data_IF_093136221116
#
_entry.id   IF_093136221116
#
_cell.length_a   1.000
_cell.length_b   1.000
_cell.length_c   1.000
_cell.angle_alpha   90.00
_cell.angle_beta   90.00
_cell.angle_gamma   90.00
#
_symmetry.space_group_name_H-M   'P 1'
#
loop_
_entity.id
_entity.type
_entity.pdbx_description
1 polymer ?
#
# COMPACT_ATOMS: atom_id res chain seq x y z
N UNK A 1 -2.29 -49.05 -8.24
CA UNK A 1 -3.83 -47.58 -8.95
C UNK A 1 -3.86 -47.01 -7.66
N UNK A 2 -2.77 -46.10 -7.32
CA UNK A 2 -3.09 -45.45 -6.03
C UNK A 2 -3.96 -44.03 -6.28
N UNK A 3 -4.95 -43.95 -6.02
CA UNK A 3 -5.46 -42.62 -6.58
C UNK A 3 -5.08 -41.54 -5.56
N UNK A 4 -4.58 -40.79 -5.63
CA UNK A 4 -4.08 -39.38 -5.21
C UNK A 4 -4.88 -38.36 -4.87
N UNK A 5 -6.26 -38.69 -3.62
CA UNK A 5 -6.99 -37.74 -3.60
C UNK A 5 -5.83 -36.10 -3.24
N UNK A 6 -6.18 -35.28 -4.35
CA UNK A 6 -5.66 -33.82 -4.04
C UNK A 6 -6.79 -33.52 -2.82
N UNK A 7 -6.65 -33.49 -1.47
CA UNK A 7 -7.51 -32.56 -0.13
C UNK A 7 -7.35 -31.26 -1.04
N UNK A 8 -8.34 -30.67 -1.12
CA UNK A 8 -9.19 -29.43 -1.82
C UNK A 8 -8.69 -28.80 -0.25
N UNK A 9 -8.20 -28.00 0.19
CA UNK A 9 -8.43 -27.52 1.20
C UNK A 9 -9.15 -26.28 1.32
N UNK A 10 -10.23 -26.50 1.94
CA UNK A 10 -11.64 -25.55 2.39
C UNK A 10 -11.03 -24.16 3.40
N UNK A 11 -10.64 -23.33 2.06
CA UNK A 11 -10.59 -22.04 2.64
C UNK A 11 -11.97 -21.57 3.36
N UNK A 12 -11.35 -20.96 4.55
CA UNK A 12 -13.52 -20.55 5.02
C UNK A 12 -13.77 -18.85 4.73
N UNK A 13 -14.66 -19.05 4.22
CA UNK A 13 -15.26 -17.12 4.18
C UNK A 13 -15.83 -17.80 5.19
N UNK A 14 -15.31 -16.17 5.92
CA UNK A 14 -15.97 -16.10 7.57
C UNK A 14 -17.28 -14.75 7.11
N UNK A 15 -18.30 -15.50 7.66
CA UNK A 15 -20.00 -15.07 7.58
C UNK A 15 -20.00 -13.54 8.95
N UNK A 16 -19.24 -13.94 9.87
CA UNK A 16 -19.08 -12.99 11.06
C UNK A 16 -18.29 -11.87 11.12
N UNK A 17 -18.08 -10.36 11.60
CA UNK A 17 -17.52 -9.59 11.12
C UNK A 17 -15.94 -9.63 12.14
N UNK A 18 -14.56 -9.08 11.56
CA UNK A 18 -13.38 -9.24 11.84
C UNK A 18 -13.74 -9.28 13.79
N UNK A 19 -14.04 -7.75 14.15
CA UNK A 19 -14.22 -7.69 15.50
C UNK A 19 -15.09 -8.31 16.00
N UNK A 20 -16.14 -8.87 15.95
CA UNK A 20 -17.08 -10.01 16.73
C UNK A 20 -15.58 -11.47 16.87
N UNK A 21 -14.89 -11.76 15.93
CA UNK A 21 -13.99 -12.57 16.11
C UNK A 21 -12.98 -12.82 17.10
N UNK A 22 -12.50 -11.21 17.36
CA UNK A 22 -11.86 -10.35 17.95
C UNK A 22 -10.26 -9.83 17.46
N UNK A 23 -10.70 -9.52 15.88
CA UNK A 23 -9.40 -9.35 15.01
C UNK A 23 -9.59 -7.99 15.06
N UNK A 24 -8.24 -7.51 14.90
CA UNK A 24 -7.67 -6.02 14.65
C UNK A 24 -6.78 -6.02 13.55
N UNK A 25 -6.54 -4.87 12.58
CA UNK A 25 -5.84 -4.38 11.37
C UNK A 25 -4.38 -3.91 12.83
N UNK A 26 -3.42 -4.50 12.58
CA UNK A 26 -2.39 -4.34 13.30
C UNK A 26 -1.56 -3.03 12.57
N UNK A 27 -0.65 -2.07 13.48
CA UNK A 27 0.10 -1.37 12.77
C UNK A 27 1.40 -1.83 11.86
N UNK A 28 1.28 -1.31 11.18
CA UNK A 28 2.50 -1.36 9.77
C UNK A 28 3.85 -1.67 10.52
N UNK A 29 4.10 -1.02 11.26
CA UNK A 29 5.51 -1.25 12.17
C UNK A 29 5.47 -2.48 12.74
N UNK A 30 4.83 -3.38 13.30
CA UNK A 30 4.47 -4.59 13.99
C UNK A 30 5.15 -5.80 13.34
N UNK A 31 5.32 -6.62 13.40
CA UNK A 31 6.24 -7.54 13.25
C UNK A 31 5.46 -8.60 11.83
N UNK A 32 6.26 -8.74 10.72
CA UNK A 32 5.76 -9.12 9.16
C UNK A 32 6.10 -10.64 9.29
N UNK A 33 5.38 -11.31 8.82
CA UNK A 33 5.62 -12.80 7.86
C UNK A 33 6.65 -12.10 6.68
N UNK A 34 5.51 -11.40 6.05
CA UNK A 34 6.57 -11.37 4.87
C UNK A 34 5.69 -10.05 3.84
N UNK A 35 5.83 -9.43 2.83
CA UNK A 35 5.16 -8.54 1.78
C UNK A 35 4.37 -9.44 0.40
N UNK A 36 3.22 -8.93 0.49
CA UNK A 36 3.26 -9.45 -1.01
C UNK A 36 3.63 -8.35 -2.06
N UNK A 37 4.40 -8.85 -3.55
CA UNK A 37 4.32 -7.68 -4.29
C UNK A 37 3.55 -8.28 -6.00
N UNK A 38 3.36 -7.37 -6.91
CA UNK A 38 2.98 -7.59 -7.78
C UNK A 38 4.10 -7.51 -8.80
N UNK A 39 4.55 -8.01 -10.22
CA UNK A 39 5.39 -7.77 -11.24
C UNK A 39 5.00 -6.99 -12.07
N UNK A 40 5.88 -6.20 -12.53
CA UNK A 40 5.00 -4.50 -13.49
C UNK A 40 4.78 -4.86 -14.80
N UNK A 41 3.60 -5.16 -15.50
CA UNK A 41 3.93 -5.06 -16.82
C UNK A 41 2.42 -4.15 -17.46
N UNK A 42 1.34 -3.88 -16.89
CA UNK A 42 0.81 -2.98 -17.93
C UNK A 42 1.78 -1.69 -18.64
N UNK A 43 1.40 -1.26 -20.11
CA UNK A 43 1.85 -1.08 -20.73
C UNK A 43 1.29 1.34 -20.19
N UNK A 44 0.16 0.88 -19.83
CA UNK A 44 -0.51 2.43 -19.46
C UNK A 44 0.26 2.77 -18.07
N UNK A 45 0.40 1.87 -17.21
CA UNK A 45 0.86 2.36 -15.88
C UNK A 45 2.57 2.36 -16.17
N UNK A 46 3.04 1.43 -17.01
CA UNK A 46 4.55 0.97 -16.57
C UNK A 46 5.35 1.33 -18.29
N UNK A 47 6.43 2.67 -18.40
CA UNK A 47 6.36 2.54 -19.83
C UNK A 47 7.42 2.22 -20.32
N UNK A 48 7.99 1.44 -21.38
CA UNK A 48 9.19 1.16 -22.48
C UNK A 48 8.76 -0.77 -21.78
N UNK A 49 7.80 -0.95 -21.40
CA UNK A 49 7.73 -2.55 -21.19
C UNK A 49 7.93 -2.68 -19.74
N UNK A 50 7.34 -1.91 -18.53
CA UNK A 50 8.27 -2.13 -17.31
C UNK A 50 9.34 -1.66 -17.00
N UNK A 51 10.37 -2.00 -18.20
CA UNK A 51 11.80 -1.84 -17.69
C UNK A 51 12.55 -1.25 -16.53
N UNK A 52 12.00 0.05 -16.99
CA UNK A 52 12.97 0.54 -15.22
C UNK A 52 11.96 0.46 -14.42
N UNK A 53 10.56 0.60 -14.40
CA UNK A 53 10.01 0.14 -13.23
C UNK A 53 10.48 -1.12 -12.78
N UNK A 54 10.59 -2.62 -13.45
CA UNK A 54 10.90 -3.50 -13.08
C UNK A 54 12.87 -3.48 -12.37
N UNK A 55 13.28 -3.02 -12.84
CA UNK A 55 14.66 -2.58 -11.55
C UNK A 55 14.65 -1.83 -10.48
N UNK A 56 13.65 -0.57 -10.44
CA UNK A 56 12.86 -0.25 -9.05
C UNK A 56 12.59 -1.17 -8.25
N UNK A 57 11.48 -1.63 -8.68
CA UNK A 57 11.00 -3.16 -8.21
C UNK A 57 11.78 -4.13 -7.43
N UNK A 58 13.21 -4.52 -8.05
CA UNK A 58 14.05 -5.22 -7.83
C UNK A 58 15.04 -4.67 -6.41
N UNK A 59 15.16 -3.67 -6.53
CA UNK A 59 15.66 -2.67 -5.62
C UNK A 59 14.86 -2.69 -4.26
N UNK A 60 13.42 -2.87 -4.08
CA UNK A 60 12.50 -2.75 -3.18
C UNK A 60 12.52 -4.14 -2.85
N UNK A 61 12.36 -5.12 -3.64
CA UNK A 61 12.31 -6.56 -3.26
C UNK A 61 13.40 -7.02 -2.40
N UNK A 62 14.50 -6.63 -3.41
CA UNK A 62 15.73 -6.58 -2.38
C UNK A 62 16.34 -6.40 -0.85
N UNK A 63 15.46 -4.92 -0.88
CA UNK A 63 15.68 -4.30 0.00
C UNK A 63 14.57 -5.07 1.84
N UNK A 64 13.31 -5.47 0.70
CA UNK A 64 12.57 -5.98 2.07
C UNK A 64 13.06 -7.61 1.91
N UNK A 65 14.00 -8.01 1.23
CA UNK A 65 14.12 -9.62 1.42
C UNK A 65 14.94 -9.88 2.72
N UNK A 66 16.01 -8.49 3.03
CA UNK A 66 16.68 -8.44 3.92
C UNK A 66 16.40 -9.08 5.51
N UNK A 67 15.02 -9.07 5.54
CA UNK A 67 14.03 -8.86 6.76
C UNK A 67 12.56 -9.97 6.88
N UNK A 68 12.31 -10.10 5.78
CA UNK A 68 11.38 -11.01 5.50
C UNK A 68 10.53 -11.40 4.27
N UNK A 69 9.90 -12.63 4.49
CA UNK A 69 10.02 -13.47 3.13
C UNK A 69 9.01 -12.56 2.26
N UNK A 70 9.05 -12.41 0.05
CA UNK A 70 8.69 -11.57 -0.71
C UNK A 70 7.44 -12.80 -0.81
N UNK A 71 6.86 -12.49 -1.27
CA UNK A 71 5.71 -13.04 -2.47
C UNK A 71 5.29 -12.48 -3.64
N UNK A 72 5.83 -12.84 -4.71
CA UNK A 72 5.83 -11.86 -6.32
C UNK A 72 4.87 -12.60 -6.91
N UNK A 73 3.68 -11.80 -7.01
CA UNK A 73 3.09 -12.24 -8.15
C UNK A 73 3.47 -11.74 -9.74
N UNK A 74 3.50 -13.07 -10.51
CA UNK A 74 3.28 -12.51 -11.52
C UNK A 74 2.32 -13.16 -12.73
N UNK A 75 2.22 -12.77 -13.68
CA UNK A 75 1.14 -13.29 -15.08
C UNK A 75 2.02 -14.39 -16.06
N UNK A 76 1.13 -15.04 -16.50
CA UNK A 76 1.67 -15.88 -17.59
C UNK A 76 3.48 -15.85 -18.28
N UNK A 77 3.04 -14.22 -18.75
CA UNK A 77 3.53 -13.95 -19.33
C UNK A 77 5.18 -13.57 -19.02
N UNK A 78 5.34 -13.15 -17.49
CA UNK A 78 6.33 -12.40 -16.72
C UNK A 78 6.68 -13.25 -16.10
N UNK A 79 6.14 -14.29 -15.54
CA UNK A 79 6.73 -15.42 -14.44
C UNK A 79 8.02 -15.63 -14.74
N UNK A 80 8.69 -16.17 -15.89
CA UNK A 80 10.18 -16.86 -16.38
C UNK A 80 11.21 -15.71 -15.69
N UNK A 81 10.41 -14.44 -15.83
CA UNK A 81 11.17 -12.94 -15.62
C UNK A 81 11.78 -13.07 -14.26
N UNK A 82 10.25 -12.93 -13.52
CA UNK A 82 10.17 -13.04 -12.18
C UNK A 82 10.74 -14.53 -11.36
N UNK A 83 11.31 -15.36 -11.92
CA UNK A 83 11.71 -16.31 -10.83
C UNK A 83 13.33 -16.23 -11.36
N UNK A 84 13.64 -16.27 -12.66
CA UNK A 84 15.01 -15.57 -12.97
C UNK A 84 15.88 -14.25 -12.23
N UNK A 85 15.04 -13.73 -11.91
CA UNK A 85 15.34 -11.94 -10.49
C UNK A 85 15.14 -12.85 -9.28
N UNK A 86 14.02 -13.46 -8.73
CA UNK A 86 14.34 -14.07 -7.80
C UNK A 86 15.77 -15.36 -7.23
N UNK A 87 15.78 -16.01 -8.58
CA UNK A 87 17.03 -16.51 -8.45
C UNK A 87 18.38 -15.90 -8.16
N UNK A 88 18.27 -15.46 -8.61
CA UNK A 88 19.84 -14.36 -8.84
C UNK A 88 20.04 -13.76 -7.78
N UNK A 89 18.88 -12.66 -7.30
CA UNK A 89 18.98 -12.11 -5.70
C UNK A 89 19.40 -13.21 -4.65
N UNK A 90 18.61 -14.56 -5.07
CA UNK A 90 19.08 -15.13 -3.79
C UNK A 90 20.12 -15.88 -3.47
N UNK A 91 21.21 -15.98 -5.26
CA UNK A 91 22.00 -16.54 -5.21
C UNK A 91 23.09 -15.39 -4.85
N UNK A 92 23.04 -14.21 -5.05
CA UNK A 92 23.78 -13.38 -5.12
C UNK A 92 24.38 -12.65 -3.57
N UNK A 93 22.74 -12.78 -2.70
CA UNK A 93 22.71 -12.43 -1.61
C UNK A 93 22.38 -13.59 -0.32
N UNK A 94 22.25 -13.43 1.01
CA UNK A 94 21.61 -13.79 2.18
C UNK A 94 20.42 -13.30 2.31
N UNK A 95 19.81 -13.62 1.39
CA UNK A 95 18.39 -13.31 1.46
C UNK A 95 17.31 -14.61 2.39
N UNK A 96 16.08 -13.44 2.70
CA UNK A 96 14.60 -14.29 2.91
C UNK A 96 14.46 -14.31 1.78
N UNK A 97 13.02 -15.95 1.68
CA UNK A 97 12.82 -16.54 0.82
C UNK A 97 11.90 -15.24 -0.17
N UNK A 98 12.56 -15.35 -1.73
CA UNK A 98 11.43 -14.57 -3.03
C UNK A 98 10.80 -15.63 -3.26
N UNK A 99 9.29 -15.88 -2.89
CA UNK A 99 8.61 -17.43 -3.30
C UNK A 99 7.98 -16.48 -4.82
N UNK A 100 8.03 -16.59 -5.90
CA UNK A 100 6.88 -16.34 -7.04
C UNK A 100 5.81 -17.01 -7.77
N UNK A 101 4.81 -16.77 -7.20
CA UNK A 101 4.14 -17.78 -7.58
C UNK A 101 2.89 -16.89 -8.97
N UNK A 102 2.46 -17.69 -9.83
CA UNK A 102 1.37 -17.53 -11.08
C UNK A 102 0.35 -16.72 -10.37
N UNK A 103 -0.28 -15.17 -10.69
CA UNK A 103 -1.22 -14.42 -10.78
C UNK A 103 -2.04 -13.94 -12.17
N UNK A 104 -2.82 -13.73 -12.39
CA UNK A 104 -3.23 -12.55 -13.24
C UNK A 104 -3.75 -11.67 -12.38
N UNK A 105 -3.62 -10.22 -12.90
CA UNK A 105 -3.79 -9.03 -12.05
C UNK A 105 -4.03 -8.17 -13.68
N UNK A 106 -4.58 -7.11 -13.38
CA UNK A 106 -4.63 -5.77 -14.34
C UNK A 106 -3.79 -4.86 -13.99
N UNK A 107 -3.17 -4.50 -12.78
CA UNK A 107 -2.11 -4.09 -12.91
C UNK A 107 -1.11 -4.26 -11.49
N UNK A 108 0.27 -3.69 -11.23
CA UNK A 108 1.09 -3.59 -9.70
C UNK A 108 0.90 -3.09 -8.48
N UNK A 109 0.02 -2.58 -8.19
CA UNK A 109 -0.06 -1.90 -7.21
C UNK A 109 -0.83 -2.79 -6.19
N UNK A 110 -0.37 -3.42 -5.19
CA UNK A 110 -0.62 -4.89 -4.42
C UNK A 110 -0.90 -4.56 -3.58
N UNK A 111 -1.05 -3.39 -2.58
CA UNK A 111 -1.65 -2.56 -1.76
C UNK A 111 -2.89 -2.30 -1.95
N UNK A 112 -3.29 -2.07 -2.58
CA UNK A 112 -4.83 -1.43 -3.08
C UNK A 112 -5.61 -2.80 -3.18
N UNK A 113 -5.06 -4.08 -4.09
CA UNK A 113 -6.05 -4.69 -4.45
C UNK A 113 -5.26 -6.64 -3.81
N UNK A 114 -4.46 -6.14 -2.90
CA UNK A 114 -4.40 -7.19 -1.75
C UNK A 114 -5.53 -7.00 -0.93
N UNK A 115 -5.03 -8.42 0.35
CA UNK A 115 -6.05 -8.41 1.06
C UNK A 115 -5.30 -7.63 2.18
N UNK A 116 -6.23 -6.61 3.01
CA UNK A 116 -6.01 -6.29 3.97
C UNK A 116 -5.72 -7.15 5.10
N UNK A 117 -4.96 -7.39 6.20
CA UNK A 117 -4.52 -8.71 7.00
C UNK A 117 -5.31 -7.66 8.53
N UNK A 118 -5.65 -8.85 8.99
CA UNK A 118 -6.18 -8.43 10.85
C UNK A 118 -5.56 -9.73 11.33
N UNK A 119 -5.55 -9.60 12.31
CA UNK A 119 -4.97 -10.37 13.35
C UNK A 119 -5.63 -10.80 15.05
N UNK A 120 -5.87 -11.83 15.92
CA UNK A 120 -6.25 -11.59 17.13
C UNK A 120 -4.53 -11.91 17.94
N UNK A 121 -3.80 -11.74 17.23
CA UNK A 121 -2.65 -11.63 18.21
C UNK A 121 -1.60 -13.59 17.71
N UNK A 122 -2.36 -14.15 17.20
CA UNK A 122 -2.09 -15.35 17.03
C UNK A 122 -2.49 -16.09 15.29
N UNK A 123 -3.51 -15.74 14.98
CA UNK A 123 -3.82 -16.10 13.81
C UNK A 123 -4.42 -15.20 12.49
N UNK A 124 -3.94 -15.14 11.61
CA UNK A 124 -3.61 -14.08 10.56
C UNK A 124 -5.15 -13.91 9.62
N UNK A 125 -5.35 -13.08 9.55
CA UNK A 125 -6.89 -13.37 8.49
C UNK A 125 -6.93 -12.33 7.52
N UNK A 126 -7.55 -12.68 5.93
CA UNK A 126 -7.72 -11.58 4.94
C UNK A 126 -8.94 -10.73 5.67
N UNK A 127 -9.15 -9.80 5.04
CA UNK A 127 -10.13 -9.21 4.26
C UNK A 127 -10.46 -8.81 2.84
N UNK A 128 -11.71 -9.63 1.66
CA UNK A 128 -11.60 -8.76 0.55
C UNK A 128 -12.44 -7.89 0.66
N UNK A 129 -11.88 -6.36 -0.35
CA UNK A 129 -12.91 -5.55 -0.17
C UNK A 129 -13.66 -5.47 -1.88
N UNK A 130 -14.44 -4.90 -1.92
CA UNK A 130 -14.42 -4.03 -3.69
C UNK A 130 -13.90 -3.47 -4.24
N UNK A 131 -12.53 -3.65 -4.82
CA UNK A 131 -11.90 -2.63 -5.65
C UNK A 131 -12.42 -2.49 -7.34
N UNK A 132 -12.55 -1.15 -7.53
CA UNK A 132 -13.21 -0.69 -8.77
C UNK A 132 -11.98 0.39 -9.39
N UNK A 133 -11.03 -0.02 -9.26
CA UNK A 133 -10.04 0.88 -10.04
C UNK A 133 -9.91 2.60 -9.59
N UNK A 134 -9.66 3.13 -8.09
CA UNK A 134 -9.81 3.95 -7.04
C UNK A 134 -11.04 4.97 -7.92
N UNK A 135 -11.95 4.22 -8.34
CA UNK A 135 -13.62 5.18 -8.88
C UNK A 135 -14.18 4.65 -9.66
N UNK A 136 -14.42 3.72 -10.21
CA UNK A 136 -15.38 2.72 -10.91
C UNK A 136 -15.38 3.75 -11.94
N UNK A 137 -16.35 3.76 -12.36
CA UNK A 137 -16.93 4.60 -13.75
C UNK A 137 -17.71 6.12 -13.48
N UNK A 138 -16.84 6.81 -12.18
CA UNK A 138 -17.26 7.92 -12.26
C UNK A 138 -15.81 8.77 -12.45
N UNK A 139 -14.72 8.19 -11.81
CA UNK A 139 -13.22 8.72 -11.79
C UNK A 139 -12.05 7.40 -11.60
N UNK A 140 -12.63 6.28 -12.14
CA UNK A 140 -11.25 5.43 -12.16
C UNK A 140 -10.47 5.51 -13.13
N UNK A 141 -9.15 4.86 -12.68
CA UNK A 141 -7.87 5.10 -13.48
C UNK A 141 -8.32 3.56 -14.50
N UNK A 142 -8.90 2.75 -14.51
CA UNK A 142 -8.80 1.85 -15.93
C UNK A 142 -10.20 1.17 -15.81
N UNK A 143 -10.13 1.16 -17.85
CA UNK A 143 -11.36 0.40 -17.62
C UNK A 143 -11.90 -0.73 -17.64
N UNK A 144 -11.04 -1.73 -16.93
CA UNK A 144 -10.89 -2.84 -16.25
C UNK A 144 -10.01 -2.92 -15.23
N UNK A 145 -11.35 -3.68 -14.03
CA UNK A 145 -10.43 -4.19 -13.09
C UNK A 145 -10.73 -5.49 -12.55
N UNK A 146 -11.60 -6.50 -13.62
CA UNK A 146 -11.54 -7.42 -12.41
C UNK A 146 -10.72 -8.93 -12.30
N UNK A 147 -9.31 -9.18 -12.48
CA UNK A 147 -8.17 -9.60 -12.42
C UNK A 147 -7.90 -9.02 -10.86
N UNK A 148 -7.72 -7.65 -10.77
CA UNK A 148 -7.48 -7.04 -9.52
C UNK A 148 -8.62 -7.30 -8.49
N UNK A 149 -9.70 -7.32 -8.62
CA UNK A 149 -10.94 -7.44 -7.70
C UNK A 149 -11.02 -8.89 -7.39
N UNK A 150 -10.32 -9.91 -7.84
CA UNK A 150 -10.20 -10.92 -7.62
C UNK A 150 -8.70 -11.67 -6.89
N UNK A 151 -7.80 -10.59 -6.96
CA UNK A 151 -6.79 -11.07 -6.70
C UNK A 151 -6.48 -11.63 -4.82
N UNK A 152 -6.87 -10.39 -3.87
CA UNK A 152 -7.45 -10.72 -2.64
C UNK A 152 -7.94 -12.09 -2.01
N UNK A 153 -9.25 -12.06 -2.61
CA UNK A 153 -9.56 -13.89 -2.44
C UNK A 153 -8.21 -15.05 -3.10
N UNK A 154 -7.88 -14.88 -4.34
CA UNK A 154 -6.96 -15.72 -4.68
C UNK A 154 -5.66 -16.14 -4.01
N UNK A 155 -5.17 -15.06 -3.17
CA UNK A 155 -3.92 -14.83 -2.36
C UNK A 155 -4.43 -15.63 -1.19
N UNK A 156 -5.18 -15.05 -0.61
CA UNK A 156 -6.07 -16.09 0.47
C UNK A 156 -5.78 -17.67 0.45
N UNK A 157 -6.69 -17.69 -0.52
CA UNK A 157 -6.78 -19.03 -0.89
C UNK A 157 -5.82 -20.09 -0.89
N UNK A 158 -4.64 -19.25 -2.09
CA UNK A 158 -3.94 -19.85 -2.62
C UNK A 158 -2.75 -20.24 -1.66
N UNK A 159 -2.27 -19.55 -0.15
CA UNK A 159 -1.60 -19.30 1.16
C UNK A 159 -2.47 -19.96 2.05
N UNK A 160 -3.43 -19.81 2.44
CA UNK A 160 -3.92 -21.09 3.28
C UNK A 160 -5.03 -20.32 4.01
N UNK A 161 -4.91 -18.68 3.87
CA UNK A 161 -5.53 -17.75 4.93
C UNK A 161 -7.18 -18.11 4.78
N UNK A 162 -7.51 -18.18 6.21
CA UNK A 162 -9.19 -17.64 6.43
C UNK A 162 -9.25 -15.90 5.78
N UNK A 163 -10.76 -15.55 5.08
CA UNK A 163 -10.71 -14.68 5.24
C UNK A 163 -12.15 -14.28 4.56
N UNK A 164 -12.48 -12.69 5.01
CA UNK A 164 -13.79 -12.16 5.25
C UNK A 164 -14.29 -11.36 4.05
N UNK A 165 -15.26 -11.49 3.45
CA UNK A 165 -16.02 -11.04 2.28
C UNK A 165 -16.67 -9.34 2.93
N UNK A 166 -16.18 -8.63 2.58
CA UNK A 166 -16.53 -7.30 3.15
C UNK A 166 -17.58 -6.37 1.71
N UNK A 167 -17.45 -7.25 0.48
CA UNK A 167 -17.88 -6.51 -0.55
C UNK A 167 -19.51 -6.29 -0.12
N UNK A 168 -20.14 -5.57 -0.85
CA UNK A 168 -19.67 -4.30 -2.14
C UNK A 168 -19.06 -3.36 -1.41
N UNK A 169 -18.30 -3.32 0.24
CA UNK A 169 -17.62 -2.14 0.39
C UNK A 169 -16.57 -1.98 -0.25
N UNK A 170 -16.47 -0.72 -0.83
CA UNK A 170 -15.39 -0.29 -1.94
C UNK A 170 -14.48 0.12 -0.90
N UNK A 171 -12.94 -0.80 -0.87
CA UNK A 171 -11.67 0.27 0.11
C UNK A 171 -10.89 -0.57 -0.60
N UNK A 172 -9.96 0.67 -0.63
CA UNK A 172 -8.36 -0.08 -0.94
C UNK A 172 -7.19 0.38 0.68
N UNK A 173 -6.18 -0.87 0.09
CA UNK A 173 -5.58 -0.64 1.53
C UNK A 173 -4.56 0.88 1.65
N UNK A 174 -4.45 1.29 0.22
CA UNK A 174 -3.77 2.96 0.81
C UNK A 174 -4.40 4.07 1.25
N UNK A 175 -5.72 3.97 1.42
CA UNK A 175 -6.78 4.47 1.87
C UNK A 175 -6.69 4.33 3.44
N UNK A 176 -6.44 3.31 4.19
CA UNK A 176 -6.61 2.84 5.31
C UNK A 176 -4.94 3.06 6.13
N UNK A 177 -5.06 3.56 7.38
CA UNK A 177 -3.49 3.00 8.51
C UNK A 177 -4.28 2.83 9.35
N UNK A 178 -3.23 2.02 9.92
CA UNK A 178 -3.85 1.76 11.74
C UNK A 178 -2.68 1.91 12.41
N UNK A 179 -2.88 2.30 13.90
CA UNK A 179 -2.35 2.54 15.03
C UNK A 179 -1.55 0.98 15.80
N UNK A 180 -2.88 0.60 15.40
CA UNK A 180 -2.39 -1.73 15.95
C UNK A 180 -3.24 -1.38 17.16
N UNK A 181 -3.61 -0.57 18.12
CA UNK A 181 -4.17 -0.46 19.00
C UNK A 181 -5.82 0.27 19.26
N UNK A 182 -6.27 0.12 17.99
CA UNK A 182 -7.86 0.66 17.73
C UNK A 182 -7.90 1.77 17.09
N UNK A 183 -7.23 2.30 16.66
CA UNK A 183 -7.09 3.48 16.06
C UNK A 183 -6.81 3.48 14.52
N UNK A 184 -7.72 3.85 13.35
CA UNK A 184 -6.96 4.04 11.97
C UNK A 184 -7.74 5.17 11.64
N UNK A 185 -7.05 5.80 10.28
CA UNK A 185 -6.64 6.65 9.76
C UNK A 185 -7.50 6.74 8.31
N UNK A 186 -7.40 7.88 8.07
CA UNK A 186 -8.07 7.78 6.55
C UNK A 186 -8.29 9.25 6.08
N UNK A 187 -8.96 9.73 4.79
CA UNK A 187 -9.07 10.81 3.97
C UNK A 187 -10.40 11.08 4.09
N UNK A 188 -10.89 11.97 4.24
CA UNK A 188 -12.34 12.64 3.61
C UNK A 188 -12.41 12.65 2.48
N UNK A 189 -11.55 13.25 1.56
CA UNK A 189 -11.19 13.21 -0.08
C UNK A 189 -11.65 12.22 -0.69
N UNK A 190 -10.84 10.91 0.18
CA UNK A 190 -10.96 9.51 -0.50
C UNK A 190 -12.30 9.38 -0.37
N UNK A 191 -12.71 8.50 0.88
CA UNK A 191 -13.70 7.96 1.19
C UNK A 191 -14.89 8.57 1.24
N UNK A 192 -14.99 9.56 1.47
CA UNK A 192 -16.12 10.62 0.43
C UNK A 192 -16.42 10.63 -0.79
N UNK A 193 -15.87 10.24 -1.37
CA UNK A 193 -16.00 10.38 -3.11
C UNK A 193 -16.61 9.75 -3.42
N UNK A 194 -17.44 10.07 -4.81
CA UNK A 194 -18.48 9.30 -5.53
C UNK A 194 -17.85 8.14 -6.35
N UNK A 195 -16.65 7.99 -6.21
CA UNK A 195 -16.23 6.98 -6.78
C UNK A 195 -15.77 5.61 -6.00
N UNK A 196 -16.57 6.00 -4.55
CA UNK A 196 -16.32 4.66 -3.78
C UNK A 196 -17.49 4.24 -2.93
N UNK A 197 -18.40 4.55 -2.07
CA UNK A 197 -19.59 4.35 -1.70
C UNK A 197 -20.53 5.27 -1.42
N UNK A 198 -20.74 6.12 -2.37
CA UNK A 198 -21.64 7.15 -2.60
C UNK A 198 -23.28 7.10 -1.89
N UNK A 199 -23.22 5.75 -1.69
CA UNK A 199 -24.99 5.95 -1.20
C UNK A 199 -24.49 5.78 0.60
N UNK A 200 -23.55 5.89 0.89
CA UNK A 200 -23.02 5.57 2.94
C UNK A 200 -22.67 6.90 2.96
N UNK A 201 -23.46 7.31 4.03
CA UNK A 201 -22.66 8.28 5.15
C UNK A 201 -21.78 8.05 5.52
N UNK A 202 -21.26 9.66 6.05
CA UNK A 202 -19.41 9.39 6.73
C UNK A 202 -19.71 8.55 8.27
N UNK A 203 -20.55 8.34 9.10
CA UNK A 203 -21.02 7.83 10.23
C UNK A 203 -20.98 6.04 10.10
N UNK A 204 -21.95 5.46 8.78
CA UNK A 204 -22.16 4.53 8.10
C UNK A 204 -20.97 3.90 7.42
N UNK A 205 -19.62 4.53 6.85
CA UNK A 205 -18.93 4.24 6.70
C UNK A 205 -17.64 4.04 8.02
N UNK A 206 -17.58 4.72 8.70
CA UNK A 206 -17.16 4.99 10.26
C UNK A 206 -17.43 3.76 10.68
N UNK A 207 -18.48 3.42 10.72
CA UNK A 207 -19.02 1.95 11.41
C UNK A 207 -18.34 0.50 11.05
N UNK A 208 -18.83 0.31 9.63
CA UNK A 208 -17.89 -0.37 8.52
C UNK A 208 -16.34 -0.62 8.94
N UNK A 209 -15.56 0.33 9.13
CA UNK A 209 -14.31 0.35 8.94
C UNK A 209 -14.05 0.24 10.64
N UNK A 210 -15.02 -0.11 11.94
CA UNK A 210 -14.55 -0.51 12.71
C UNK A 210 -14.80 -1.63 13.28
N UNK A 211 -16.12 -2.22 12.00
CA UNK A 211 -16.47 -3.74 12.63
C UNK A 211 -15.13 -3.91 11.74
N UNK A 212 -14.87 -4.06 10.78
CA UNK A 212 -14.19 -5.02 9.86
C UNK A 212 -12.38 -5.12 10.12
N UNK A 213 -11.70 -3.66 10.41
CA UNK A 213 -10.50 -3.29 11.21
C UNK A 213 -10.20 -3.71 12.56
N UNK A 214 -11.59 -3.83 13.84
CA UNK A 214 -11.47 -3.99 14.83
C UNK A 214 -11.29 -2.68 15.63
N UNK A 215 -11.58 -1.26 14.68
CA UNK A 215 -10.75 -0.24 15.27
C UNK A 215 -12.14 0.55 16.05
N UNK A 216 -11.80 1.05 17.13
CA UNK A 216 -12.28 1.79 17.95
C UNK A 216 -12.81 3.83 17.38
N UNK A 217 -11.85 3.66 17.24
CA UNK A 217 -11.94 5.13 16.57
C UNK A 217 -10.95 5.58 14.78
N UNK A 218 -12.32 6.31 14.11
CA UNK A 218 -11.77 6.66 13.22
C UNK A 218 -10.70 8.32 13.05
N UNK A 219 -9.71 8.34 12.55
CA UNK A 219 -9.33 9.59 12.32
C UNK A 219 -9.47 10.06 10.96
N UNK A 220 -10.50 11.07 10.88
CA UNK A 220 -11.08 11.50 8.84
C UNK A 220 -9.81 12.88 9.12
N UNK A 221 -8.72 12.74 8.71
CA UNK A 221 -7.74 13.61 7.61
C UNK A 221 -8.58 14.20 6.71
N UNK A 222 -8.60 16.05 6.71
CA UNK A 222 -9.49 16.37 5.42
C UNK A 222 -8.89 16.28 4.09
N UNK A 223 -7.73 16.41 4.10
CA UNK A 223 -7.12 16.11 2.42
C UNK A 223 -5.46 15.15 2.52
N UNK A 224 -5.01 15.09 1.44
CA UNK A 224 -4.21 14.13 1.20
C UNK A 224 -2.99 14.57 0.43
N UNK A 225 -2.24 14.14 -0.99
CA UNK A 225 -1.37 14.66 -1.36
C UNK A 225 -1.87 15.38 -2.61
N UNK A 226 -1.40 16.92 -3.20
CA UNK A 226 -1.80 17.19 -4.10
C UNK A 226 -1.36 16.96 -5.44
N UNK A 227 -2.73 16.33 -6.06
CA UNK A 227 -2.43 15.80 -7.81
C UNK A 227 -2.56 13.79 -7.15
N UNK A 228 -2.82 13.54 -5.95
CA UNK A 228 -2.74 11.85 -5.94
C UNK A 228 -4.72 11.63 -6.69
N UNK A 229 -3.55 10.63 -7.86
CA UNK A 229 -4.99 10.24 -8.31
C UNK A 229 -6.04 9.45 -8.16
N UNK A 230 -5.72 8.91 -6.49
CA UNK A 230 -6.30 7.94 -6.12
C UNK A 230 -7.42 8.96 -5.07
N UNK A 231 -7.53 10.02 -5.53
CA UNK A 231 -8.96 10.45 -4.43
C UNK A 231 -7.73 10.90 -3.19
N UNK A 232 -6.74 11.22 -3.10
CA UNK A 232 -5.79 11.66 -1.81
C UNK A 232 -6.05 10.43 -1.08
N UNK A 233 -5.28 9.51 -1.13
CA UNK A 233 -4.95 8.43 -0.16
C UNK A 233 -4.45 8.63 1.04
N UNK A 234 -4.39 8.65 1.77
CA UNK A 234 -4.19 8.44 3.70
C UNK A 234 -1.93 8.29 3.33
N UNK A 235 -1.88 7.00 2.68
CA UNK A 235 -0.82 6.57 2.78
C UNK A 235 0.65 7.66 2.31
N UNK A 236 0.38 8.60 1.44
CA UNK A 236 0.81 9.59 0.69
C UNK A 236 1.07 10.88 1.66
N UNK A 237 -0.29 11.07 2.26
CA UNK A 237 0.09 12.09 3.36
C UNK A 237 0.64 11.88 4.74
N UNK A 238 -0.04 10.79 5.73
CA UNK A 238 0.36 10.43 6.61
C UNK A 238 0.15 9.08 7.59
N UNK A 239 1.44 8.75 7.84
CA UNK A 239 1.30 7.46 8.64
C UNK A 239 1.65 7.23 10.12
N UNK A 240 1.32 6.27 10.27
CA UNK A 240 1.88 6.11 12.31
C UNK A 240 2.80 5.16 12.14
N UNK A 241 3.91 5.98 13.15
CA UNK A 241 5.22 5.65 13.07
C UNK A 241 5.05 4.60 14.41
N UNK A 242 4.61 4.97 15.82
CA UNK A 242 3.88 3.90 16.48
C UNK A 242 2.64 4.73 17.34
N UNK A 243 1.73 4.47 17.95
CA UNK A 243 0.50 4.53 18.56
C UNK A 243 0.73 5.87 19.52
N UNK A 244 0.25 6.59 18.74
CA UNK A 244 -0.32 7.84 19.66
C UNK A 244 0.82 8.78 18.43
N UNK A 245 1.80 8.12 17.77
CA UNK A 245 2.11 8.94 17.13
C UNK A 245 2.20 9.29 15.16
N UNK A 246 2.30 9.99 14.28
CA UNK A 246 1.87 10.24 13.20
C UNK A 246 3.23 10.92 12.34
N UNK A 247 3.67 10.75 11.25
CA UNK A 247 4.63 11.16 10.35
C UNK A 247 3.36 12.25 9.63
N UNK A 248 3.99 13.17 8.90
CA UNK A 248 2.97 13.69 8.18
C UNK A 248 3.70 14.58 7.12
N UNK A 249 3.37 14.53 5.59
CA UNK A 249 3.85 14.93 4.58
C UNK A 249 3.55 16.60 4.70
N UNK A 250 4.94 17.62 4.88
CA UNK A 250 4.99 18.76 4.71
C UNK A 250 5.89 19.25 4.18
N UNK A 251 5.41 20.50 3.64
CA UNK A 251 6.32 21.49 3.31
C UNK A 251 5.96 22.73 4.00
N UNK A 252 7.37 24.08 4.21
CA UNK A 252 7.17 25.30 4.56
C UNK A 252 6.89 26.22 3.20
N UNK A 253 6.98 25.79 2.68
CA UNK A 253 6.81 26.85 0.74
C UNK A 253 5.14 26.64 0.83
N UNK A 254 4.91 28.08 1.36
CA UNK A 254 3.53 28.70 1.60
C UNK A 254 3.19 28.65 -0.37
N UNK A 255 3.61 28.99 -1.52
CA UNK A 255 3.55 28.75 -2.50
C UNK A 255 2.93 27.31 -3.35
N UNK A 256 3.41 26.74 -2.47
CA UNK A 256 3.28 25.10 -2.79
C UNK A 256 1.41 24.79 -2.36
N UNK A 257 0.71 24.82 -3.63
CA UNK A 257 -0.64 23.98 -3.68
C UNK A 257 -0.36 22.85 -2.41
N UNK A 258 0.45 21.94 -2.12
CA UNK A 258 0.43 21.09 -1.07
C UNK A 258 0.19 21.44 0.56
N UNK A 259 0.89 23.24 1.10
CA UNK A 259 0.82 23.69 1.90
C UNK A 259 -0.07 24.08 3.09
N UNK A 260 -1.23 24.06 2.02
CA UNK A 260 -2.68 24.47 2.99
C UNK A 260 -3.23 23.28 2.59
N UNK A 261 -2.78 22.01 2.31
CA UNK A 261 -3.62 20.87 2.39
C UNK A 261 -2.93 20.17 3.53
N UNK A 262 -1.70 19.69 4.01
CA UNK A 262 -0.95 19.42 5.20
C UNK A 262 -1.05 20.54 6.29
N UNK A 263 -1.20 21.87 6.02
CA UNK A 263 -2.01 22.82 6.93
C UNK A 263 -3.40 22.48 8.18
N UNK A 264 -4.46 21.91 7.11
CA UNK A 264 -5.46 21.41 7.12
C UNK A 264 -5.07 20.11 8.01
N UNK A 265 -4.80 19.02 7.82
CA UNK A 265 -4.28 17.65 8.32
C UNK A 265 -3.69 18.06 9.34
N UNK A 266 -2.06 19.04 9.73
CA UNK A 266 -1.82 19.42 10.87
C UNK A 266 -2.70 19.64 12.11
N UNK A 267 -3.59 20.82 11.29
CA UNK A 267 -5.34 21.11 12.45
C UNK A 267 -6.01 20.14 12.73
N UNK A 268 -6.12 19.68 12.20
CA UNK A 268 -7.02 18.48 12.14
C UNK A 268 -6.28 17.50 14.14
N UNK A 269 -4.79 17.06 13.42
CA UNK A 269 -4.38 16.12 14.17
C UNK A 269 -4.13 16.87 15.45
N UNK A 270 -3.83 17.58 15.72
CA UNK A 270 -3.39 18.38 16.68
C UNK A 270 -4.66 18.64 17.70
N UNK A 271 -5.77 18.76 17.44
CA UNK A 271 -7.03 18.71 18.21
C UNK A 271 -7.77 17.14 18.49
N UNK A 272 -7.00 16.00 18.44
CA UNK A 272 -7.09 14.89 18.07
C UNK A 272 -6.53 14.34 19.16
N UNK A 273 -7.66 12.95 19.65
CA UNK A 273 -6.77 11.74 20.23
C UNK A 273 -6.68 10.52 19.60
N UNK A 274 -6.08 9.56 19.90
CA UNK A 274 -5.84 7.90 19.79
C UNK A 274 -7.11 7.51 19.75
N UNK A 275 -7.43 6.25 19.73
CA UNK A 275 -8.41 5.42 20.66
C UNK A 275 -8.27 5.26 21.85
N UNK A 276 -6.82 5.24 22.15
CA UNK A 276 -7.00 4.98 24.25
C UNK A 276 -6.10 6.71 24.39
N UNK A 277 -6.57 7.23 23.86
CA UNK A 277 -7.23 8.85 24.70
C UNK A 277 -5.73 10.04 24.67
N UNK A 278 -4.80 9.14 24.03
CA UNK A 278 -3.12 9.93 23.57
C UNK A 278 -3.38 10.98 22.88
N UNK A 279 -3.09 12.17 22.86
CA UNK A 279 -2.74 13.54 22.06
C UNK A 279 -2.16 12.44 20.91
N UNK A 280 -2.62 12.64 19.73
CA UNK A 280 -1.37 12.88 18.59
C UNK A 280 -0.23 13.44 18.72
N UNK A 281 0.88 12.72 18.66
CA UNK A 281 2.04 14.02 18.16
C UNK A 281 2.39 13.38 16.75
N UNK A 282 2.70 14.81 15.93
CA UNK A 282 2.84 15.09 14.65
C UNK A 282 4.13 15.34 14.28
N UNK A 283 4.67 14.34 13.64
CA UNK A 283 6.02 14.36 13.02
C UNK A 283 5.94 15.02 11.92
N UNK A 284 6.72 16.21 11.16
CA UNK A 284 6.97 16.69 9.84
C UNK A 284 8.21 15.69 9.27
N UNK A 285 7.61 15.35 7.70
CA UNK A 285 8.40 14.82 6.97
C UNK A 285 8.42 15.88 5.55
N UNK A 286 9.37 16.27 4.87
CA UNK A 286 9.53 17.30 4.01
C UNK A 286 8.63 16.12 2.61
N UNK A 287 7.89 16.98 1.84
CA UNK A 287 7.64 16.85 0.24
C UNK A 287 9.55 16.80 -0.51
N UNK A 288 9.18 16.59 -1.47
CA UNK A 288 10.70 17.16 -2.96
C UNK A 288 10.86 18.46 -2.88
N UNK A 289 11.47 19.00 -2.39
CA UNK A 289 11.70 21.07 -2.33
C UNK A 289 11.38 20.99 -4.06
N UNK A 290 11.49 19.94 -5.26
CA UNK A 290 11.30 20.26 -6.38
C UNK A 290 10.08 19.45 -6.74
N UNK A 291 9.18 19.79 -7.60
CA UNK A 291 8.20 19.37 -7.89
C UNK A 291 8.60 17.90 -9.03
N UNK A 292 8.18 16.69 -8.33
CA UNK A 292 8.42 15.60 -9.70
C UNK A 292 7.37 15.82 -10.11
N UNK A 293 7.80 15.74 -11.66
CA UNK A 293 6.72 16.34 -12.94
C UNK A 293 7.13 15.28 -14.37
N UNK A 294 6.19 14.82 -14.90
CA UNK A 294 6.26 14.12 -16.28
C UNK A 294 7.10 14.98 -17.38
N UNK A 295 8.10 14.08 -17.72
CA UNK A 295 8.98 14.39 -18.53
C UNK A 295 8.39 14.30 -20.05
N UNK A 296 8.94 14.82 -21.22
CA UNK A 296 8.49 14.52 -22.45
C UNK A 296 9.02 13.03 -22.93
N UNK A 297 10.23 12.85 -22.56
CA UNK A 297 10.93 11.41 -22.56
C UNK A 297 10.37 10.59 -21.83
N UNK A 298 9.23 10.72 -21.32
CA UNK A 298 9.00 9.58 -20.35
C UNK A 298 7.67 9.32 -20.58
N UNK A 299 6.71 10.24 -21.34
CA UNK A 299 5.85 10.20 -22.36
C UNK A 299 6.04 9.57 -23.23
N UNK A 300 6.92 9.35 -24.16
CA UNK A 300 7.18 8.61 -25.05
C UNK A 300 6.68 6.80 -25.23
N UNK A 301 7.02 6.41 -24.04
CA UNK A 301 7.22 5.15 -23.31
C UNK A 301 5.86 4.28 -23.46
N UNK A 302 5.03 5.04 -23.10
CA UNK A 302 3.35 4.74 -22.62
C UNK A 302 2.84 3.86 -23.61
N UNK A 303 2.10 3.26 -23.77
CA UNK A 303 0.99 2.88 -24.35
C UNK A 303 -0.59 2.60 -23.45
N UNK A 304 -1.20 3.37 -23.84
CA UNK A 304 -2.88 3.56 -23.33
C UNK A 304 -3.66 2.69 -23.80
N UNK A 305 -4.66 2.35 -23.65
CA UNK A 305 -5.99 1.67 -23.74
C UNK A 305 -6.86 2.69 -23.83
N UNK A 306 -7.38 2.08 -24.77
CA UNK A 306 -9.16 3.22 -25.13
C UNK A 306 -9.36 3.51 -23.58
N UNK A 307 -9.68 4.63 -22.85
CA UNK A 307 -10.97 5.07 -22.03
C UNK A 307 -9.96 5.31 -20.46
N UNK A 308 -8.30 5.21 -21.30
CA UNK A 308 -7.19 5.42 -19.52
C UNK A 308 -6.66 6.75 -19.97
N UNK A 309 -6.91 7.38 -18.95
CA UNK A 309 -6.34 9.45 -18.82
C UNK A 309 -4.87 9.01 -19.47
N UNK A 310 -4.33 10.25 -19.99
CA UNK A 310 -3.09 10.17 -20.74
C UNK A 310 -2.52 11.55 -19.71
N UNK A 311 -1.41 10.76 -19.62
CA UNK A 311 -0.21 11.85 -18.91
C UNK A 311 -0.11 13.02 -20.05
N UNK A 312 0.34 14.00 -19.39
CA UNK A 312 0.69 15.16 -19.74
C UNK A 312 2.04 15.80 -19.46
N UNK A 313 3.28 15.99 -20.08
CA UNK A 313 3.97 17.08 -20.22
C UNK A 313 4.31 18.03 -19.06
N UNK A 314 4.86 18.08 -18.15
CA UNK A 314 4.97 19.09 -16.57
C UNK A 314 3.89 18.41 -15.78
N UNK A 315 3.03 17.67 -15.66
CA UNK A 315 1.92 17.08 -15.31
C UNK A 315 3.00 16.53 -13.92
N UNK A 316 2.35 17.08 -12.75
CA UNK A 316 2.94 17.03 -11.41
C UNK A 316 2.42 16.08 -10.43
N UNK A 317 3.74 14.71 -10.24
CA UNK A 317 3.13 13.88 -9.65
C UNK A 317 3.32 13.52 -8.28
N UNK A 318 2.03 12.62 -7.83
CA UNK A 318 2.17 13.32 -6.02
C UNK A 318 3.12 12.40 -5.26
N UNK A 319 3.75 12.93 -5.45
CA UNK A 319 5.84 12.48 -4.93
C UNK A 319 5.66 12.74 -3.39
N UNK A 320 5.55 11.65 -2.51
CA UNK A 320 5.35 11.42 -1.21
C UNK A 320 6.33 11.03 -0.54
N UNK A 321 7.61 11.35 0.73
CA UNK A 321 8.29 10.66 1.71
C UNK A 321 7.40 9.63 2.45
N UNK A 322 6.73 9.64 2.43
CA UNK A 322 5.46 9.02 3.49
C UNK A 322 5.05 8.22 3.06
N UNK A 323 5.14 7.78 1.62
CA UNK A 323 4.81 6.62 0.80
C UNK A 323 5.98 5.52 0.50
N UNK A 324 6.50 5.55 2.39
CA UNK A 324 7.41 4.12 2.60
C UNK A 324 6.84 3.18 2.82
N UNK A 325 7.78 2.17 3.15
CA UNK A 325 7.29 0.57 3.73
C UNK A 325 8.03 0.58 4.87
N UNK A 326 7.39 -0.15 5.35
CA UNK A 326 7.85 -0.92 7.04
C UNK A 326 7.97 -2.00 7.01
N UNK A 327 9.64 -2.51 6.71
CA UNK A 327 9.71 -4.32 6.56
C UNK A 327 10.48 -4.32 8.52
N UNK A 328 10.64 -5.14 8.73
CA UNK A 328 10.94 -6.27 10.25
C UNK A 328 12.17 -5.10 10.27
N UNK A 329 13.23 -5.27 9.54
CA UNK A 329 14.65 -4.78 10.23
C UNK A 329 14.77 -2.90 9.24
N UNK A 330 13.53 -2.37 8.05
CA UNK A 330 14.12 -1.15 7.97
C UNK A 330 12.74 -0.82 7.21
N UNK A 331 13.21 0.92 7.04
CA UNK A 331 11.82 1.68 6.39
C UNK A 331 12.32 2.04 4.70
N UNK A 332 11.80 1.06 4.30
CA UNK A 332 12.12 1.54 2.64
C UNK A 332 11.65 3.15 2.22
N UNK A 333 12.41 3.63 2.18
CA UNK A 333 11.84 5.34 2.01
C UNK A 333 12.08 5.42 -0.16
N UNK A 334 11.31 6.22 -0.42
CA UNK A 334 11.27 6.60 -1.69
C UNK A 334 12.09 7.78 -1.82
N UNK A 335 13.21 7.49 -2.74
CA UNK A 335 14.07 8.34 -3.53
C UNK A 335 13.77 9.17 -5.09
N UNK A 336 14.14 10.64 -4.94
CA UNK A 336 13.26 11.23 -6.11
C UNK A 336 15.04 11.43 -7.05
N UNK A 337 15.85 11.70 -6.21
CA UNK A 337 17.23 11.82 -7.01
C UNK A 337 17.60 13.24 -7.73
N UNK A 338 18.26 13.44 -8.11
CA UNK A 338 18.24 14.65 -9.12
C UNK A 338 18.25 16.05 -8.24
N UNK A 339 17.65 16.97 -8.47
CA UNK A 339 17.16 18.32 -7.97
C UNK A 339 16.71 17.93 -6.47
N UNK A 340 15.92 16.74 -6.16
CA UNK A 340 15.58 16.06 -4.86
C UNK A 340 16.48 15.67 -3.97
N UNK A 341 18.12 15.40 -4.41
CA UNK A 341 18.86 14.37 -3.35
C UNK A 341 18.90 15.60 -2.05
N UNK A 342 18.78 16.39 -1.54
CA UNK A 342 19.07 17.42 -0.69
C UNK A 342 17.83 17.28 0.49
N UNK A 343 16.53 16.69 -0.09
CA UNK A 343 15.41 16.74 0.41
C UNK A 343 14.94 15.08 0.42
N UNK A 344 15.39 14.07 -0.39
CA UNK A 344 15.86 12.74 -0.14
C UNK A 344 16.58 12.11 1.34
N UNK A 345 17.66 12.92 1.71
CA UNK A 345 18.64 13.08 2.19
C UNK A 345 18.09 13.49 3.72
N UNK A 346 17.09 14.78 3.77
CA UNK A 346 16.53 15.10 4.94
C UNK A 346 15.47 14.07 5.22
N UNK A 347 14.53 13.55 4.47
CA UNK A 347 13.69 12.78 5.12
C UNK A 347 14.24 11.29 5.35
N UNK A 348 15.32 11.09 5.08
CA UNK A 348 16.02 9.75 5.62
C UNK A 348 16.67 10.24 7.21
N UNK A 349 17.41 11.41 7.27
CA UNK A 349 17.48 11.71 8.46
C UNK A 349 16.57 12.03 9.41
N UNK A 350 15.16 12.63 9.21
CA UNK A 350 14.12 12.48 10.27
C UNK A 350 13.77 11.05 10.47
N UNK A 351 13.73 10.21 9.34
CA UNK A 351 13.01 8.97 9.79
C UNK A 351 14.01 8.00 10.33
N UNK A 352 15.23 8.35 10.38
CA UNK A 352 16.39 7.89 11.21
C UNK A 352 16.12 8.01 12.76
N UNK A 353 16.00 8.98 13.09
CA UNK A 353 15.74 9.82 14.19
C UNK A 353 14.52 8.88 15.17
N UNK A 354 13.33 9.16 14.05
CA UNK A 354 12.42 8.30 14.58
C UNK A 354 11.85 7.20 14.29
N UNK A 355 12.95 6.06 13.87
CA UNK A 355 12.95 4.73 13.92
C UNK A 355 13.99 4.57 14.03
N UNK A 356 14.80 4.73 15.44
CA UNK A 356 16.36 4.32 15.32
C UNK A 356 16.22 2.92 15.62
N UNK A 357 15.59 2.10 15.65
CA UNK A 357 15.69 0.48 15.58
C UNK A 357 15.66 -0.40 13.82
N UNK A 358 15.69 0.59 12.88
CA UNK A 358 15.31 -0.14 11.81
C UNK A 358 16.31 0.76 11.06
N UNK A 359 16.92 0.07 9.96
CA UNK A 359 18.19 0.79 8.90
C UNK A 359 16.81 1.52 7.73
N UNK A 360 17.49 2.92 7.47
CA UNK A 360 16.53 3.54 6.66
C UNK A 360 17.26 3.39 4.89
N UNK A 361 16.46 2.64 4.36
CA UNK A 361 17.39 2.20 3.02
C UNK A 361 16.22 2.96 2.10
N UNK A 362 16.63 4.35 1.46
CA UNK A 362 16.37 4.90 -0.05
C UNK A 362 16.28 4.03 -1.39
N UNK A 363 15.06 3.88 -1.95
CA UNK A 363 15.16 3.64 -3.15
C UNK A 363 14.50 4.22 -4.14
N UNK A 364 15.85 4.50 -5.47
CA UNK A 364 15.07 5.39 -6.37
C UNK A 364 13.51 5.24 -6.86
N UNK A 365 12.56 5.47 -6.40
CA UNK A 365 11.37 5.35 -6.97
C UNK A 365 10.38 5.94 -8.22
N UNK A 366 11.20 6.78 -8.77
CA UNK A 366 10.87 7.87 -9.84
C UNK A 366 10.15 6.80 -10.97
N UNK A 367 10.43 5.73 -11.39
CA UNK A 367 9.94 4.67 -12.33
C UNK A 367 8.98 4.03 -11.59
N UNK A 368 8.59 4.30 -10.56
CA UNK A 368 7.43 3.74 -10.17
C UNK A 368 6.54 4.82 -9.84
N UNK A 369 6.88 6.02 -9.35
CA UNK A 369 5.99 7.30 -9.55
C UNK A 369 5.06 7.34 -10.60
N UNK A 370 6.25 7.30 -12.09
CA UNK A 370 6.05 7.54 -13.00
C UNK A 370 4.39 6.71 -13.64
N UNK A 371 4.45 5.55 -12.79
CA UNK A 371 3.16 4.60 -12.95
C UNK A 371 1.74 5.12 -12.51
N UNK A 372 1.82 6.15 -10.77
CA UNK A 372 0.56 6.84 -10.73
C UNK A 372 0.86 6.34 -9.08
N UNK A 373 1.56 6.02 -9.05
CA UNK A 373 2.09 5.54 -6.82
C UNK A 373 3.58 5.69 -6.65
N UNK A 374 3.66 4.66 -5.49
CA UNK A 374 5.04 4.78 -4.58
C UNK A 374 5.57 3.63 -4.27
N UNK A 375 6.49 3.50 -3.03
CA UNK A 375 6.39 2.26 -2.60
C UNK A 375 5.76 1.64 -1.68
N UNK A 376 4.90 1.99 -1.15
CA UNK A 376 3.69 1.33 -0.08
C UNK A 376 2.95 1.20 -1.04
N UNK A 377 2.58 1.75 -2.43
CA UNK A 377 1.34 1.13 -3.00
C UNK A 377 1.85 0.04 -3.71
N UNK A 378 3.32 -0.33 -4.33
CA UNK A 378 3.49 -1.77 -4.67
C UNK A 378 3.43 -2.94 -3.72
N UNK A 379 3.44 -2.68 -2.21
CA UNK A 379 3.65 -3.34 -1.49
C UNK A 379 2.77 -3.69 -0.71
N UNK A 380 2.57 -4.76 0.15
CA UNK A 380 1.66 -5.33 0.89
C UNK A 380 1.84 -6.41 2.02
N UNK A 381 1.77 -5.61 3.27
CA UNK A 381 2.49 -6.26 4.54
C UNK A 381 1.50 -7.79 4.99
N UNK A 382 2.09 -8.77 4.92
CA UNK A 382 1.64 -9.68 5.97
C UNK A 382 1.98 -9.74 7.38
N UNK A 383 1.10 -9.85 8.30
CA UNK A 383 1.43 -9.59 9.71
C UNK A 383 2.05 -11.15 10.06
N UNK A 384 3.25 -11.08 10.78
CA UNK A 384 3.10 -12.15 11.43
C UNK A 384 2.34 -12.98 12.59
N UNK A 385 2.29 -14.00 12.02
CA UNK A 385 1.24 -14.97 13.18
C UNK A 385 0.91 -16.10 12.01
N UNK A 386 0.14 -17.22 12.76
CA UNK A 386 -0.84 -18.32 12.20
C UNK A 386 -1.11 -18.42 11.12
N UNK A 387 -1.22 -19.16 10.31
CA UNK A 387 -1.95 -19.67 8.79
C UNK A 387 -2.91 -20.40 9.50
N UNK A 388 -4.26 -20.77 8.99
CA UNK A 388 -5.26 -22.04 9.33
C UNK A 388 -4.53 -23.73 9.79
N UNK A 389 -3.83 -24.02 8.64
CA UNK A 389 -3.02 -24.77 8.30
C UNK A 389 -2.06 -25.42 9.03
N UNK A 390 -1.35 -24.42 9.52
CA UNK A 390 0.07 -24.55 10.82
C UNK A 390 -0.68 -24.65 12.05
N UNK A 391 -2.19 -24.42 12.24
CA UNK A 391 -2.77 -25.06 13.47
C UNK A 391 -3.01 -26.32 13.63
N UNK A 392 -2.89 -27.47 12.77
CA UNK A 392 -3.04 -28.81 13.31
C UNK A 392 -1.82 -29.65 12.77
N UNK A 393 -0.69 -28.93 13.15
CA UNK A 393 0.70 -29.84 13.35
C UNK A 393 1.00 -29.14 14.88
#
# INVERSE_FOLDING_TARGET
MDSGKKTINHVEIRKILPVQDGYRMPGEYEPHRGCILIWPERPGSWRNGAREAKKAFADVIRAIAKSEEVYLAASGKTFSEAEKLAQRLQTDEALYPIRVFAAETDDAWARDVGPTFVTDGQEVRGINWEFNAWGGTEDGLYASWEKDNRFAPFFCEKEGYTWYDARPFVLEGGSVHSDGEGTVMVTESCLLSKGRNPDLTKEEITEKLKAYLGAEKVLWLPRGIYMDETNEHVDNVCAFLKPGEVILAWTDNREDPQYPLSMACLGYLEGETDAKGRKITVHKLPIPDHPVCVTREELEGYVFEEGEDVREEGERLAASYVNFYFSNGAVILPAFGRENEESDRRAAQILGKLCPDREIIPVYARDILTGGGNIHCITQQIPAGKRRNEQKR
#
